data_IF_261261668914
#
_entry.id   IF_261261668914
#
_cell.length_a   1.000
_cell.length_b   1.000
_cell.length_c   1.000
_cell.angle_alpha   90.00
_cell.angle_beta   90.00
_cell.angle_gamma   90.00
#
_symmetry.space_group_name_H-M   'P 1'
#
loop_
_entity.id
_entity.type
_entity.pdbx_description
1 polymer ?
#
# COMPACT_ATOMS: atom_id res chain seq x y z
N UNK A 1 40.13 -7.84 16.30
CA UNK A 1 40.45 -6.47 15.07
C UNK A 1 40.50 -7.29 13.76
N UNK A 2 40.97 -8.01 13.22
CA UNK A 2 41.32 -8.51 12.07
C UNK A 2 39.94 -8.62 11.02
N UNK A 3 38.46 -9.43 11.79
CA UNK A 3 37.22 -9.11 10.73
C UNK A 3 36.76 -8.08 10.69
N UNK A 4 36.83 -7.72 11.77
CA UNK A 4 36.15 -6.01 11.39
C UNK A 4 36.89 -4.80 10.51
N UNK A 5 37.94 -4.92 10.55
CA UNK A 5 38.44 -4.58 9.14
C UNK A 5 38.30 -5.08 7.87
N UNK A 6 37.89 -6.47 7.79
CA UNK A 6 37.48 -6.76 6.65
C UNK A 6 36.07 -6.92 6.08
N UNK A 7 35.18 -6.40 7.30
CA UNK A 7 33.71 -6.13 7.29
C UNK A 7 34.06 -4.83 6.97
N UNK A 8 34.57 -3.68 7.51
CA UNK A 8 34.20 -2.18 6.66
C UNK A 8 35.34 -1.82 5.76
N UNK A 9 35.97 -2.86 5.04
CA UNK A 9 36.85 -2.70 3.47
C UNK A 9 35.74 -3.34 2.57
N UNK A 10 34.87 -4.70 2.94
CA UNK A 10 33.80 -4.75 2.39
C UNK A 10 32.41 -3.84 2.13
N UNK A 11 32.42 -3.02 2.99
CA UNK A 11 31.26 -2.15 3.05
C UNK A 11 31.76 -0.92 2.27
N UNK A 12 33.02 -0.73 2.75
CA UNK A 12 33.92 0.37 1.94
C UNK A 12 34.00 0.30 -0.04
N UNK A 13 34.12 -0.78 -0.16
CA UNK A 13 33.97 -1.20 -1.61
C UNK A 13 32.26 -1.16 -2.66
N UNK A 14 31.59 -1.86 -1.79
CA UNK A 14 29.82 -1.92 -2.04
C UNK A 14 29.59 -0.53 -3.03
N UNK A 15 30.18 0.69 -2.79
CA UNK A 15 29.66 1.93 -3.23
C UNK A 15 30.12 1.95 -4.64
N UNK A 16 31.59 1.63 -4.68
CA UNK A 16 32.37 1.60 -6.20
C UNK A 16 32.15 0.73 -6.99
N UNK A 17 31.87 -0.66 -6.37
CA UNK A 17 31.14 -1.27 -7.65
C UNK A 17 29.55 -0.55 -8.41
N UNK A 18 28.96 0.07 -7.82
CA UNK A 18 27.29 0.38 -8.05
C UNK A 18 27.59 1.74 -9.22
N UNK A 19 28.87 2.37 -9.17
CA UNK A 19 28.42 3.63 -9.67
C UNK A 19 28.98 3.95 -11.05
N UNK A 20 29.18 2.87 -11.73
CA UNK A 20 29.37 2.84 -13.53
C UNK A 20 28.96 1.66 -14.23
N UNK A 21 27.47 0.88 -14.01
CA UNK A 21 26.89 0.76 -15.22
C UNK A 21 25.66 1.71 -16.12
N UNK A 22 26.31 1.58 -16.95
CA UNK A 22 25.51 2.26 -18.38
C UNK A 22 24.17 1.68 -18.64
N UNK A 23 23.27 2.21 -18.15
CA UNK A 23 21.82 1.48 -18.04
C UNK A 23 21.59 0.65 -19.80
N UNK A 24 21.28 -0.36 -19.97
CA UNK A 24 20.93 -0.72 -21.39
C UNK A 24 19.55 0.19 -21.62
N UNK A 25 18.53 0.56 -22.76
CA UNK A 25 17.25 1.29 -22.64
C UNK A 25 16.13 -0.15 -22.38
N UNK A 26 15.50 0.40 -22.13
CA UNK A 26 14.19 -0.87 -21.37
C UNK A 26 13.80 -1.59 -22.48
N UNK A 27 13.33 -2.95 -21.85
CA UNK A 27 13.06 -3.94 -22.48
C UNK A 27 11.96 -4.14 -23.02
N UNK A 28 11.29 -4.20 -23.99
CA UNK A 28 9.58 -4.31 -24.69
C UNK A 28 9.28 -6.03 -24.04
N UNK A 29 9.95 -6.69 -23.34
CA UNK A 29 9.59 -7.81 -22.18
C UNK A 29 9.70 -7.75 -20.99
N UNK A 30 9.74 -7.00 -20.27
CA UNK A 30 9.82 -6.73 -18.99
C UNK A 30 8.34 -7.26 -18.33
N UNK A 31 8.58 -8.68 -18.18
CA UNK A 31 7.07 -9.28 -17.80
C UNK A 31 7.28 -9.62 -16.19
N UNK A 32 6.32 -9.21 -15.76
CA UNK A 32 6.34 -9.60 -14.44
C UNK A 32 4.94 -10.89 -14.74
N UNK A 33 5.39 -11.89 -13.77
CA UNK A 33 4.55 -13.24 -13.41
C UNK A 33 4.18 -13.34 -12.42
N UNK A 34 3.24 -14.49 -12.40
CA UNK A 34 2.65 -14.98 -10.92
C UNK A 34 2.87 -16.01 -10.90
N UNK A 35 2.63 -17.07 -9.77
CA UNK A 35 2.83 -18.00 -9.07
C UNK A 35 1.97 -18.53 -8.20
N UNK A 36 0.66 -19.19 -8.95
CA UNK A 36 -0.17 -19.99 -7.32
C UNK A 36 0.42 -20.44 -6.15
N UNK A 37 0.21 -19.76 -5.19
CA UNK A 37 0.26 -20.74 -4.24
C UNK A 37 -0.19 -21.57 -3.49
N UNK A 38 -1.42 -20.92 -3.35
CA UNK A 38 -2.75 -21.47 -2.92
C UNK A 38 -2.97 -23.17 -2.51
N UNK A 39 -2.50 -23.88 -3.82
CA UNK A 39 -3.14 -25.18 -3.89
C UNK A 39 -1.65 -25.95 -2.97
N UNK A 40 -0.45 -25.86 -2.53
CA UNK A 40 0.68 -26.06 -1.74
C UNK A 40 -0.13 -25.60 -0.16
N UNK A 41 -0.60 -24.09 0.18
CA UNK A 41 -1.43 -23.48 1.31
C UNK A 41 -2.35 -24.41 1.64
N UNK A 42 -3.16 -25.11 0.73
CA UNK A 42 -4.64 -25.81 1.23
C UNK A 42 -4.25 -27.67 1.16
N UNK A 43 -2.60 -28.06 1.00
CA UNK A 43 -1.91 -29.17 0.73
C UNK A 43 -2.43 -30.42 2.22
N UNK A 44 -2.61 -29.32 3.14
CA UNK A 44 -3.69 -30.06 4.36
C UNK A 44 -5.04 -29.75 4.89
N UNK A 45 -5.70 -29.25 3.92
CA UNK A 45 -7.41 -29.31 3.94
C UNK A 45 -8.06 -27.90 4.08
N UNK A 46 -8.50 -27.61 4.70
CA UNK A 46 -9.57 -26.43 4.09
C UNK A 46 -8.88 -25.11 3.85
N UNK A 47 -9.33 -24.42 3.45
CA UNK A 47 -8.43 -22.75 3.40
C UNK A 47 -8.19 -22.23 4.73
N UNK A 48 -7.22 -21.84 4.66
CA UNK A 48 -6.89 -21.40 6.08
C UNK A 48 -7.36 -20.07 6.48
N UNK A 49 -8.10 -19.89 7.50
CA UNK A 49 -8.64 -18.64 7.93
C UNK A 49 -7.94 -17.60 9.11
N UNK A 50 -7.82 -16.62 9.32
CA UNK A 50 -7.10 -15.30 9.65
C UNK A 50 -8.38 -14.77 10.78
N UNK A 51 -9.08 -15.06 11.79
CA UNK A 51 -10.12 -14.57 12.12
C UNK A 51 -11.59 -14.67 11.17
N UNK A 52 -11.71 -13.73 11.10
CA UNK A 52 -13.22 -13.42 10.27
C UNK A 52 -12.56 -13.87 8.53
N UNK A 53 -11.71 -13.80 8.39
CA UNK A 53 -11.00 -13.58 6.75
C UNK A 53 -10.74 -14.87 6.38
N UNK A 54 -11.04 -15.97 5.67
CA UNK A 54 -10.72 -16.80 4.72
C UNK A 54 -9.89 -16.66 3.66
N UNK A 55 -8.78 -17.00 3.33
CA UNK A 55 -7.66 -17.07 2.24
C UNK A 55 -8.35 -17.83 1.04
N UNK A 56 -8.14 -17.18 0.20
CA UNK A 56 -9.19 -18.09 -1.36
C UNK A 56 -8.22 -17.53 -2.40
N UNK A 57 -7.03 -16.64 -2.62
CA UNK A 57 -6.17 -16.71 -3.38
C UNK A 57 -4.89 -16.17 -2.69
N UNK A 58 -4.21 -16.72 -3.11
CA UNK A 58 -1.99 -16.48 -3.06
C UNK A 58 -1.36 -16.68 -3.85
N UNK A 59 -0.65 -15.39 -4.50
CA UNK A 59 0.01 -15.63 -5.57
C UNK A 59 1.51 -14.89 -5.08
N UNK A 60 2.68 -15.71 -5.70
CA UNK A 60 3.91 -14.43 -5.48
C UNK A 60 3.96 -14.34 -6.94
N UNK A 61 4.44 -12.88 -6.83
CA UNK A 61 4.48 -11.79 -8.27
C UNK A 61 5.88 -11.92 -8.22
N UNK A 62 6.83 -12.33 -9.80
CA UNK A 62 8.22 -11.61 -9.72
C UNK A 62 8.42 -11.24 -11.14
N UNK A 63 9.56 -10.64 -11.15
CA UNK A 63 10.06 -9.80 -12.32
C UNK A 63 11.43 -9.97 -12.58
N UNK A 64 12.00 -9.76 -13.63
CA UNK A 64 13.48 -9.80 -14.19
C UNK A 64 13.83 -8.11 -14.00
N UNK A 65 12.76 -7.62 -14.00
CA UNK A 65 13.07 -6.22 -13.94
C UNK A 65 13.49 -5.41 -12.74
N UNK A 66 14.70 -4.83 -12.52
CA UNK A 66 15.10 -4.28 -10.97
C UNK A 66 14.24 -3.26 -10.40
N UNK A 67 13.19 -2.51 -11.05
CA UNK A 67 12.52 -1.31 -10.54
C UNK A 67 11.10 -2.63 -9.88
N UNK A 68 10.96 -3.64 -10.54
CA UNK A 68 9.90 -4.57 -10.10
C UNK A 68 9.86 -4.53 -8.28
N UNK A 69 8.47 -4.08 -7.64
CA UNK A 69 9.08 -4.27 -6.16
C UNK A 69 8.20 -2.84 -5.31
N UNK A 70 8.52 -3.11 -3.89
CA UNK A 70 8.51 -2.08 -2.79
C UNK A 70 6.90 -1.39 -3.29
N UNK A 71 6.07 -2.55 -2.96
CA UNK A 71 4.55 -1.86 -3.69
C UNK A 71 4.15 -1.25 -2.27
N UNK A 72 4.08 -0.08 -2.06
CA UNK A 72 3.17 0.21 -1.24
C UNK A 72 1.57 0.61 -0.94
N UNK A 73 1.30 0.56 -2.02
CA UNK A 73 -0.17 1.02 -1.65
C UNK A 73 -1.55 -0.16 -3.00
N UNK A 74 -2.38 -0.27 -2.87
CA UNK A 74 -3.24 -0.77 -4.04
C UNK A 74 -4.27 -0.74 -4.22
N UNK A 75 -4.89 -0.19 -4.90
CA UNK A 75 -6.14 -0.12 -5.59
C UNK A 75 -6.79 -0.57 -6.82
N UNK A 76 -7.95 -0.62 -7.28
CA UNK A 76 -9.11 -1.30 -8.02
C UNK A 76 -8.76 -0.31 -9.34
N UNK A 77 -8.45 -0.71 -10.43
CA UNK A 77 -8.20 0.22 -11.43
C UNK A 77 -9.26 -0.02 -12.86
N UNK A 78 -9.96 -1.08 -11.96
CA UNK A 78 -11.36 -1.46 -13.11
C UNK A 78 -11.79 -2.64 -12.88
N UNK A 79 -12.83 -3.52 -13.19
CA UNK A 79 -13.77 -4.75 -13.09
C UNK A 79 -12.46 -5.59 -13.17
N UNK A 80 -11.18 -5.59 -13.42
CA UNK A 80 -10.45 -6.76 -14.19
C UNK A 80 -9.14 -6.59 -13.65
N UNK A 81 -8.69 -4.84 -13.64
CA UNK A 81 -7.36 -4.89 -13.30
C UNK A 81 -7.35 -4.02 -11.78
N UNK A 82 -6.14 -4.33 -11.08
CA UNK A 82 -5.38 -3.88 -9.79
C UNK A 82 -4.42 -2.75 -10.50
N UNK A 83 -4.25 -1.61 -9.60
CA UNK A 83 -3.43 -0.51 -9.74
C UNK A 83 -2.29 -0.90 -8.54
N UNK A 84 -1.13 -1.10 -8.58
CA UNK A 84 -0.20 -0.95 -7.07
C UNK A 84 0.50 0.18 -7.51
N UNK A 85 0.72 1.08 -6.38
CA UNK A 85 2.47 2.33 -6.50
C UNK A 85 3.70 1.57 -5.48
N UNK A 86 4.53 1.93 -6.29
CA UNK A 86 5.78 1.66 -5.66
C UNK A 86 6.35 2.62 -5.36
N UNK A 87 6.79 2.89 -3.93
CA UNK A 87 8.30 3.79 -3.33
C UNK A 87 8.94 4.27 -4.61
N UNK A 88 9.30 3.38 -5.09
CA UNK A 88 10.01 3.75 -6.83
C UNK A 88 9.53 4.72 -7.35
N UNK A 89 8.63 5.38 -7.55
CA UNK A 89 8.21 6.41 -8.64
C UNK A 89 7.18 5.83 -9.21
N UNK A 90 6.91 4.90 -9.19
CA UNK A 90 6.13 3.55 -10.24
C UNK A 90 5.22 3.19 -9.92
N UNK A 91 3.90 3.24 -10.96
CA UNK A 91 3.29 2.17 -10.76
C UNK A 91 3.08 0.57 -11.73
N UNK A 92 2.21 -0.21 -11.32
CA UNK A 92 1.46 -1.20 -11.88
C UNK A 92 0.68 -1.52 -12.08
N UNK A 93 0.16 -1.82 -13.36
CA UNK A 93 -1.35 -2.14 -13.15
C UNK A 93 -1.29 -3.97 -13.68
N UNK A 94 -2.17 -4.79 -13.21
CA UNK A 94 -2.08 -5.77 -13.60
C UNK A 94 -3.59 -6.81 -13.15
N UNK A 95 -3.61 -7.64 -14.41
CA UNK A 95 -4.93 -8.20 -14.35
C UNK A 95 -5.33 -9.31 -13.24
N UNK A 96 -6.37 -8.72 -12.17
CA UNK A 96 -6.95 -10.18 -11.22
C UNK A 96 -6.62 -10.67 -11.80
N UNK A 97 -5.30 -12.30 -10.89
CA UNK A 97 -5.51 -13.37 -11.31
C UNK A 97 -6.37 -14.24 -10.48
N UNK A 98 -7.37 -13.91 -10.12
CA UNK A 98 -8.57 -14.75 -9.46
C UNK A 98 -9.66 -14.96 -11.09
N UNK A 99 -9.31 -14.19 -12.09
CA UNK A 99 -10.03 -14.11 -12.98
C UNK A 99 -9.76 -15.10 -14.38
N UNK A 100 -10.23 -15.66 -15.25
CA UNK A 100 -10.36 -16.69 -16.24
C UNK A 100 -9.63 -15.67 -17.74
N UNK A 101 -9.00 -14.19 -17.13
CA UNK A 101 -8.65 -13.88 -18.31
C UNK A 101 -7.30 -13.90 -18.32
N UNK A 102 -6.66 -13.40 -19.46
CA UNK A 102 -5.07 -13.91 -20.11
C UNK A 102 -4.52 -12.26 -18.92
N UNK A 103 -3.51 -13.19 -18.44
CA UNK A 103 -2.40 -12.22 -17.81
C UNK A 103 -2.09 -11.17 -18.36
N UNK A 104 -2.41 -9.81 -17.78
CA UNK A 104 -1.86 -8.58 -18.63
C UNK A 104 -1.20 -7.89 -17.35
N UNK A 105 0.33 -6.63 -17.59
CA UNK A 105 0.66 -6.02 -16.81
C UNK A 105 1.37 -4.82 -17.83
N UNK A 106 1.66 -4.37 -17.10
CA UNK A 106 2.26 -2.81 -17.56
C UNK A 106 2.66 -2.04 -16.42
N UNK A 107 3.82 -1.54 -16.23
CA UNK A 107 4.69 -0.72 -15.54
C UNK A 107 4.87 0.76 -16.12
N UNK A 108 4.81 1.71 -15.29
CA UNK A 108 5.82 3.26 -15.67
C UNK A 108 5.57 3.83 -14.47
N UNK A 109 6.76 4.69 -14.78
CA UNK A 109 7.22 5.86 -13.83
C UNK A 109 5.93 7.13 -13.92
N UNK A 110 5.56 7.37 -12.63
CA UNK A 110 4.42 8.29 -12.69
C UNK A 110 4.78 9.67 -12.79
N UNK A 111 6.36 9.84 -11.99
CA UNK A 111 6.36 11.60 -11.91
C UNK A 111 7.68 11.23 -12.95
N UNK A 112 7.84 11.95 -13.83
CA UNK A 112 9.21 12.31 -14.45
C UNK A 112 9.99 13.54 -13.89
N UNK A 113 10.87 13.56 -13.32
CA UNK A 113 11.82 14.89 -12.46
C UNK A 113 12.09 15.61 -13.95
N UNK A 114 11.18 16.67 -14.05
CA UNK A 114 12.12 17.87 -14.65
C UNK A 114 13.72 18.01 -14.33
N UNK A 115 14.30 18.81 -15.42
CA UNK A 115 15.34 19.00 -15.70
C UNK A 115 15.90 20.30 -14.59
N UNK A 116 14.54 20.82 -13.97
CA UNK A 116 14.93 22.02 -13.48
C UNK A 116 15.24 22.31 -11.92
N UNK A 117 15.61 20.90 -11.76
CA UNK A 117 16.49 21.07 -10.34
C UNK A 117 15.83 21.45 -9.25
N UNK A 118 14.15 20.53 -9.21
CA UNK A 118 13.83 20.73 -8.05
C UNK A 118 13.65 18.51 -7.52
N UNK A 119 14.26 18.63 -6.76
CA UNK A 119 13.98 17.20 -6.17
C UNK A 119 12.54 17.03 -5.80
N UNK A 120 11.50 16.35 -6.67
CA UNK A 120 10.53 15.69 -6.09
C UNK A 120 10.61 14.63 -5.34
N UNK A 121 9.81 14.43 -4.56
CA UNK A 121 10.17 13.51 -3.31
C UNK A 121 8.91 12.15 -4.02
N UNK A 122 9.51 11.06 -4.84
CA UNK A 122 9.07 10.14 -5.59
C UNK A 122 8.81 8.91 -4.51
N UNK A 123 8.93 8.67 -3.10
CA UNK A 123 8.42 8.08 -2.01
C UNK A 123 6.66 7.81 -1.98
N UNK A 124 5.89 6.69 -2.69
CA UNK A 124 4.68 7.27 -2.44
C UNK A 124 3.90 5.82 -1.84
N UNK A 125 2.85 6.22 -0.89
CA UNK A 125 3.00 6.01 0.14
C UNK A 125 1.42 5.42 0.14
N UNK A 126 0.73 6.14 -0.82
CA UNK A 126 -0.96 6.03 -0.30
C UNK A 126 -1.65 6.57 -1.80
N UNK A 127 -2.48 5.23 -2.24
CA UNK A 127 -2.93 5.57 -3.91
C UNK A 127 -5.07 5.75 -3.64
N UNK A 128 -5.30 6.08 -4.13
CA UNK A 128 -6.77 6.47 -4.16
C UNK A 128 -7.25 6.68 -5.71
N UNK A 129 -7.79 5.83 -6.14
CA UNK A 129 -8.91 5.41 -7.97
C UNK A 129 -10.13 6.52 -7.44
N UNK A 130 -10.60 7.25 -8.07
CA UNK A 130 -11.48 7.73 -8.28
C UNK A 130 -12.63 6.68 -9.35
N UNK A 131 -13.64 6.37 -8.95
CA UNK A 131 -14.20 4.80 -9.61
C UNK A 131 -15.06 5.30 -10.66
N UNK A 132 -15.66 6.81 -10.56
CA UNK A 132 -16.50 8.10 -11.15
C UNK A 132 -15.74 8.40 -12.44
N UNK A 133 -14.34 8.59 -12.50
CA UNK A 133 -13.43 8.96 -13.66
C UNK A 133 -12.25 8.31 -13.73
N UNK A 134 -11.89 7.49 -13.15
CA UNK A 134 -10.68 6.97 -13.05
C UNK A 134 -9.40 7.86 -12.83
N UNK A 135 -9.60 9.12 -12.60
CA UNK A 135 -8.16 9.62 -11.66
C UNK A 135 -7.76 9.23 -10.54
N UNK A 136 -6.46 9.28 -10.28
CA UNK A 136 -5.54 8.39 -10.08
C UNK A 136 -4.83 10.03 -8.60
N UNK A 137 -5.34 9.34 -7.28
CA UNK A 137 -5.01 10.81 -6.46
C UNK A 137 -3.73 9.94 -5.50
N UNK A 138 -2.51 10.71 -5.86
CA UNK A 138 -1.29 9.75 -4.78
C UNK A 138 -0.63 11.00 -3.78
N UNK A 139 -0.12 9.92 -2.69
CA UNK A 139 0.16 10.84 -1.66
C UNK A 139 2.14 10.21 -1.51
N UNK A 140 2.54 10.98 -1.19
CA UNK A 140 3.98 10.88 -1.28
C UNK A 140 4.32 11.01 -0.02
N UNK A 141 5.25 10.53 0.41
CA UNK A 141 6.22 10.84 1.47
C UNK A 141 7.31 12.07 2.10
N UNK A 142 7.39 12.64 2.66
CA UNK A 142 8.14 14.50 2.40
C UNK A 142 7.56 15.16 1.73
N UNK A 143 6.27 15.21 0.84
CA UNK A 143 5.63 16.05 -0.14
C UNK A 143 4.88 17.01 1.11
N UNK A 144 4.39 17.85 1.02
CA UNK A 144 3.62 19.11 0.80
C UNK A 144 2.45 19.28 0.30
N UNK A 145 2.43 17.89 -0.76
CA UNK A 145 0.97 17.51 -1.77
C UNK A 145 0.65 16.33 -2.05
N UNK A 146 -0.75 16.86 -2.58
CA UNK A 146 -0.82 14.82 -3.39
C UNK A 146 -0.53 15.32 -5.06
N UNK A 147 -0.46 14.53 -5.98
CA UNK A 147 -0.25 14.42 -7.07
C UNK A 147 -1.79 13.91 -7.41
N UNK A 148 -2.46 14.61 -8.66
CA UNK A 148 -3.49 14.19 -8.92
C UNK A 148 -3.43 13.57 -10.71
N UNK A 149 -3.39 12.35 -10.67
CA UNK A 149 -2.90 11.74 -12.23
C UNK A 149 -4.58 11.22 -12.86
N UNK A 150 -4.43 11.98 -14.65
CA UNK A 150 -5.47 11.06 -15.15
C UNK A 150 -5.56 9.88 -15.37
N UNK A 151 -6.49 8.67 -15.88
CA UNK A 151 -6.56 7.49 -15.76
C UNK A 151 -5.30 6.99 -16.63
N UNK A 152 -4.34 7.80 -17.56
CA UNK A 152 -3.90 7.03 -17.89
C UNK A 152 -2.30 7.70 -17.77
N UNK A 153 -2.61 8.23 -16.58
CA UNK A 153 -1.26 9.15 -16.35
C UNK A 153 -0.66 9.87 -17.22
N UNK A 154 -1.02 9.90 -18.57
CA UNK A 154 -0.74 11.29 -19.39
C UNK A 154 -0.47 12.88 -18.74
N UNK A 155 -1.33 13.33 -18.01
CA UNK A 155 -1.06 14.30 -17.12
C UNK A 155 -1.45 14.05 -15.78
N UNK A 156 -0.76 15.13 -14.88
CA UNK A 156 -0.97 15.17 -13.58
C UNK A 156 -0.86 16.66 -13.18
N UNK A 157 -1.18 17.01 -11.63
CA UNK A 157 -1.10 17.54 -11.30
C UNK A 157 -0.57 18.18 -9.59
N UNK A 158 -0.27 19.00 -9.48
CA UNK A 158 -0.25 18.69 -7.82
C UNK A 158 -0.98 19.36 -7.36
N UNK A 159 -1.43 19.02 -5.88
CA UNK A 159 -2.62 19.78 -5.34
C UNK A 159 -1.78 19.91 -3.68
N UNK A 160 -1.40 21.24 -3.73
CA UNK A 160 -0.51 21.96 -2.33
C UNK A 160 -1.66 21.23 -1.14
N UNK A 161 -0.68 20.76 -0.15
CA UNK A 161 -1.56 20.25 1.20
C UNK A 161 -0.22 20.41 2.25
N UNK A 162 0.07 21.51 2.75
CA UNK A 162 1.10 21.77 3.66
C UNK A 162 1.18 21.26 4.89
N UNK A 163 0.08 20.69 5.02
CA UNK A 163 -0.38 20.37 6.33
C UNK A 163 0.12 18.95 6.47
N UNK A 164 1.07 18.26 5.43
CA UNK A 164 1.41 17.21 5.19
C UNK A 164 2.88 17.21 5.56
N UNK A 165 3.44 18.66 5.55
CA UNK A 165 4.70 18.48 5.99
C UNK A 165 5.04 18.96 7.35
N UNK A 166 3.83 19.11 8.62
CA UNK A 166 3.72 19.05 9.89
C UNK A 166 4.38 17.66 10.32
N UNK A 167 4.09 16.69 9.56
CA UNK A 167 4.76 15.11 9.79
C UNK A 167 6.53 14.84 9.65
N UNK A 168 6.95 14.23 10.28
CA UNK A 168 8.85 14.14 10.02
C UNK A 168 8.74 13.65 8.69
N UNK A 169 9.69 13.62 8.04
CA UNK A 169 10.21 13.69 6.56
C UNK A 169 10.34 11.85 6.16
N UNK A 170 10.57 11.34 7.29
CA UNK A 170 10.34 10.23 7.19
C UNK A 170 9.24 8.94 7.36
N UNK A 171 8.06 10.13 7.34
CA UNK A 171 6.59 9.42 7.63
C UNK A 171 5.52 10.19 6.51
N UNK A 172 4.91 9.61 6.01
CA UNK A 172 3.88 10.05 4.85
C UNK A 172 2.20 9.51 5.28
N UNK A 173 1.50 10.27 4.20
CA UNK A 173 0.60 9.97 4.09
C UNK A 173 -0.11 8.41 3.94
N UNK A 174 0.02 7.41 4.70
CA UNK A 174 0.33 6.16 4.36
C UNK A 174 -0.76 5.32 4.73
N UNK A 175 -2.18 5.95 5.10
CA UNK A 175 -3.35 5.44 4.31
C UNK A 175 -4.39 6.66 3.99
N UNK A 176 -4.84 6.48 2.76
CA UNK A 176 -5.57 7.45 2.12
C UNK A 176 -6.84 6.39 1.29
N UNK A 177 -8.31 7.02 1.39
CA UNK A 177 -8.76 7.05 0.82
C UNK A 177 -10.15 7.99 0.50
N UNK A 178 -10.45 8.53 -0.82
CA UNK A 178 -12.05 9.35 -1.32
C UNK A 178 -12.91 7.83 -0.90
N UNK A 179 -13.86 8.08 -0.03
CA UNK A 179 -14.80 7.61 0.34
C UNK A 179 -16.02 7.31 -0.71
N UNK A 180 -16.93 7.01 -0.63
CA UNK A 180 -18.25 6.75 -1.04
C UNK A 180 -18.79 8.40 -0.84
N UNK A 181 -18.93 8.55 0.36
CA UNK A 181 -20.27 9.89 0.75
C UNK A 181 -19.08 11.02 0.33
N UNK A 182 -18.03 10.84 -0.74
CA UNK A 182 -17.23 12.07 -1.37
C UNK A 182 -16.09 12.62 -0.65
N UNK A 183 -15.97 12.37 1.00
CA UNK A 183 -14.59 12.48 1.60
C UNK A 183 -13.43 12.08 1.29
N UNK A 184 -12.38 12.85 1.62
CA UNK A 184 -11.40 11.91 1.31
C UNK A 184 -10.24 11.88 2.58
N UNK A 185 -9.91 11.05 3.33
CA UNK A 185 -9.77 10.72 4.51
C UNK A 185 -7.90 10.03 4.11
N UNK A 186 -7.22 10.72 5.19
CA UNK A 186 -5.38 9.95 5.34
C UNK A 186 -5.46 9.80 7.19
N UNK A 187 -4.64 9.01 6.90
CA UNK A 187 -3.98 8.88 7.74
C UNK A 187 -2.66 8.61 8.36
N UNK A 188 -2.15 9.42 8.99
CA UNK A 188 -0.21 9.45 9.32
C UNK A 188 0.03 8.42 9.63
N UNK A 189 1.68 7.99 9.47
CA UNK A 189 2.76 6.77 10.36
C UNK A 189 2.69 7.12 11.42
N UNK A 190 2.70 8.38 11.79
CA UNK A 190 3.11 9.12 13.02
C UNK A 190 2.17 9.06 14.12
N UNK A 191 2.72 9.06 15.75
CA UNK A 191 2.09 8.45 16.60
C UNK A 191 1.55 10.34 16.54
N UNK A 192 0.17 10.89 17.31
CA UNK A 192 -0.63 11.50 17.46
C UNK A 192 -0.07 12.44 18.18
N UNK A 193 0.70 11.73 20.07
CA UNK A 193 1.28 12.23 20.39
C UNK A 193 3.02 11.30 20.90
N UNK A 194 3.63 12.14 21.30
CA UNK A 194 5.36 11.55 21.26
C UNK A 194 4.83 10.24 22.89
N UNK A 195 4.50 10.48 23.57
CA UNK A 195 3.76 9.30 24.85
C UNK A 195 2.56 8.09 24.17
N UNK A 196 2.16 8.39 23.17
CA UNK A 196 1.26 7.70 22.42
C UNK A 196 1.59 6.71 21.40
N UNK A 197 1.69 5.86 22.02
CA UNK A 197 2.24 4.37 20.99
C UNK A 197 1.32 3.59 20.38
N UNK A 198 -0.10 4.57 20.07
CA UNK A 198 -1.35 3.52 19.59
C UNK A 198 -2.75 4.08 19.07
N UNK A 199 -1.97 6.06 19.03
CA UNK A 199 -2.78 6.88 18.55
C UNK A 199 -2.37 7.49 17.16
N UNK A 200 -2.88 7.97 15.87
CA UNK A 200 -2.35 8.15 14.92
C UNK A 200 -3.34 9.24 14.37
N UNK A 201 -3.31 10.23 13.72
CA UNK A 201 -3.23 11.57 13.01
C UNK A 201 -3.92 11.19 11.98
N UNK A 202 -5.03 11.48 11.87
CA UNK A 202 -5.85 11.58 10.99
C UNK A 202 -6.64 12.87 10.15
N UNK A 203 -6.74 13.18 8.93
CA UNK A 203 -6.70 14.06 8.39
C UNK A 203 -8.51 13.77 7.40
N UNK A 204 -9.50 14.84 7.67
CA UNK A 204 -10.79 14.37 6.19
C UNK A 204 -10.56 15.89 5.78
N UNK A 205 -10.72 15.81 3.91
CA UNK A 205 -10.98 16.56 3.71
C UNK A 205 -12.52 16.69 3.22
N UNK A 206 -13.73 17.74 2.61
CA UNK A 206 -15.11 17.14 2.21
C UNK A 206 -15.65 16.50 1.06
N UNK A 207 -14.26 16.24 0.21
CA UNK A 207 -13.86 16.03 -1.39
C UNK A 207 -12.88 15.42 -1.73
N UNK A 208 -12.33 15.72 -2.62
CA UNK A 208 -10.92 16.00 -3.45
C UNK A 208 -10.50 17.17 -2.83
N UNK A 209 -9.27 17.12 -2.56
CA UNK A 209 -8.61 18.06 -2.17
C UNK A 209 -8.50 19.00 -2.61
N UNK A 210 -8.43 20.67 -2.40
CA UNK A 210 -7.71 22.06 -3.25
C UNK A 210 -6.90 22.46 -2.46
N UNK A 211 -6.02 23.24 -3.40
CA UNK A 211 -5.19 23.76 -3.10
C UNK A 211 -5.03 24.70 -1.85
N UNK A 212 -4.32 24.28 -0.53
CA UNK A 212 -4.46 25.00 0.34
C UNK A 212 -5.94 24.64 1.03
N UNK A 213 -6.12 24.27 0.83
CA UNK A 213 -7.70 23.47 1.63
C UNK A 213 -7.35 23.15 2.78
N UNK A 214 -7.54 23.47 4.40
CA UNK A 214 -7.40 22.85 5.13
C UNK A 214 -8.33 21.41 5.73
N UNK A 215 -7.76 20.75 6.11
CA UNK A 215 -8.00 19.34 6.49
C UNK A 215 -8.83 19.47 7.86
N UNK A 216 -10.12 18.65 7.96
CA UNK A 216 -10.40 19.03 9.35
C UNK A 216 -9.28 17.59 10.08
N UNK A 217 -9.43 17.46 11.44
CA UNK A 217 -8.50 16.27 12.10
C UNK A 217 -9.35 15.36 12.33
N UNK A 218 -8.89 14.19 13.13
CA UNK A 218 -9.55 13.12 14.07
C UNK A 218 -8.06 12.09 14.32
N UNK A 219 -8.24 11.15 15.01
CA UNK A 219 -7.29 10.30 15.63
C UNK A 219 -7.84 8.86 15.51
N UNK A 220 -6.76 7.55 14.45
CA UNK A 220 -7.68 6.53 14.81
C UNK A 220 -6.44 5.57 16.01
N UNK A 221 -6.95 4.28 16.62
CA UNK A 221 -6.27 4.11 17.35
C UNK A 221 -6.11 2.67 16.83
N UNK A 222 -4.76 2.52 16.55
CA UNK A 222 -4.62 0.82 16.23
C UNK A 222 -4.28 0.04 17.71
N UNK A 223 -4.62 -1.44 17.39
CA UNK A 223 -3.99 -2.23 18.38
C UNK A 223 -2.32 -2.27 18.48
N UNK A 224 -1.60 -1.96 19.68
CA UNK A 224 -0.18 -2.08 20.13
C UNK A 224 0.87 -2.57 19.53
N UNK A 225 1.34 -1.38 19.08
CA UNK A 225 2.32 -1.64 18.09
C UNK A 225 2.70 -1.73 16.69
N UNK A 226 0.76 -1.92 16.54
CA UNK A 226 0.79 -1.70 15.20
C UNK A 226 0.66 -0.30 14.33
N UNK A 227 1.23 -0.35 13.09
CA UNK A 227 1.18 1.17 12.30
C UNK A 227 0.00 1.08 11.45
N UNK A 228 -0.85 2.10 11.32
CA UNK A 228 -1.52 2.00 9.94
C UNK A 228 -1.06 2.19 8.81
N UNK A 229 -0.86 1.73 7.71
CA UNK A 229 -0.23 1.27 6.27
C UNK A 229 -1.68 1.14 5.13
N UNK A 230 -2.59 1.21 5.16
CA UNK A 230 -3.98 1.36 4.12
C UNK A 230 -5.10 1.71 5.11
N UNK A 231 -5.50 2.40 4.16
CA UNK A 231 -7.31 2.42 4.37
C UNK A 231 -8.20 1.98 3.00
N UNK A 232 -8.85 1.16 3.10
CA UNK A 232 -9.98 0.24 2.22
C UNK A 232 -11.28 0.45 2.66
N UNK A 233 -12.14 1.10 1.64
CA UNK A 233 -13.48 0.79 1.60
C UNK A 233 -14.41 -0.40 1.13
N UNK A 234 -14.88 -1.64 1.39
CA UNK A 234 -15.90 -2.37 1.15
C UNK A 234 -16.92 -2.06 0.56
N UNK A 235 -17.41 -3.04 -0.17
CA UNK A 235 -18.09 -2.45 -0.91
C UNK A 235 -19.64 -2.25 -0.11
N UNK A 236 -20.16 -2.94 0.81
CA UNK A 236 -21.33 -2.46 2.12
C UNK A 236 -20.67 -1.23 2.72
N UNK A 237 -19.70 -0.19 2.26
CA UNK A 237 -19.26 1.24 3.52
C UNK A 237 -18.45 1.01 4.07
N UNK A 238 -18.63 -0.09 5.12
CA UNK A 238 -17.53 -0.46 6.14
C UNK A 238 -16.11 0.04 5.60
N UNK A 239 -15.20 0.54 6.59
CA UNK A 239 -13.92 0.67 6.61
C UNK A 239 -13.13 -0.29 7.12
N UNK A 240 -11.55 -0.19 6.51
CA UNK A 240 -10.38 -1.37 6.61
C UNK A 240 -9.69 -0.75 6.69
N UNK A 241 -8.95 -1.04 7.81
CA UNK A 241 -7.44 -0.38 7.91
C UNK A 241 -6.79 -1.49 8.12
N UNK A 242 -5.68 -1.67 7.28
CA UNK A 242 -4.65 -2.47 7.40
C UNK A 242 -3.76 -1.72 8.57
N UNK A 243 -2.78 -3.10 9.29
CA UNK A 243 -1.85 -2.75 10.71
C UNK A 243 -0.99 -3.34 9.85
N UNK A 244 0.65 -2.78 9.95
CA UNK A 244 1.51 -3.58 10.53
C UNK A 244 2.07 -3.65 11.67
N UNK A 245 3.36 -4.97 12.11
CA UNK A 245 3.90 -4.71 13.19
C UNK A 245 5.41 -5.73 12.54
N UNK A 246 6.86 -4.90 12.61
CA UNK A 246 7.76 -5.43 12.75
C UNK A 246 8.15 -6.26 14.09
N UNK A 247 8.62 -7.74 13.88
CA UNK A 247 9.04 -8.17 15.40
C UNK A 247 10.29 -8.80 14.73
N UNK A 248 11.35 -9.33 15.66
CA UNK A 248 12.20 -10.73 15.87
C UNK A 248 11.73 -11.88 14.67
N UNK A 249 10.01 -11.83 14.92
CA UNK A 249 10.18 -13.09 13.95
C UNK A 249 9.38 -12.57 13.09
N UNK A 250 10.05 -11.33 11.99
CA UNK A 250 9.19 -11.48 10.67
C UNK A 250 8.35 -10.06 11.10
N UNK A 251 7.41 -9.83 10.29
CA UNK A 251 6.37 -9.04 9.83
C UNK A 251 5.01 -9.60 10.60
N UNK A 252 3.85 -8.93 11.25
CA UNK A 252 2.98 -9.28 11.28
C UNK A 252 1.57 -8.44 10.84
N UNK A 253 0.66 -9.07 10.44
CA UNK A 253 -0.28 -8.00 9.86
C UNK A 253 -1.81 -8.18 10.71
N UNK A 254 -2.36 -7.09 10.66
CA UNK A 254 -3.84 -6.86 11.67
C UNK A 254 -4.41 -6.46 10.53
N UNK A 255 -5.76 -6.54 10.06
CA UNK A 255 -6.88 -5.79 9.69
C UNK A 255 -8.01 -5.59 10.63
N UNK A 256 -7.97 -4.73 10.67
CA UNK A 256 -9.28 -3.94 11.57
C UNK A 256 -10.46 -2.93 10.65
N UNK A 257 -11.51 -3.32 11.48
CA UNK A 257 -13.18 -2.67 10.96
C UNK A 257 -13.81 -1.68 11.41
N UNK A 258 -14.03 -0.81 10.28
CA UNK A 258 -15.10 0.66 11.31
C UNK A 258 -15.82 -0.09 10.45
N UNK A 259 -17.32 0.02 11.40
CA UNK A 259 -18.50 -0.35 11.00
C UNK A 259 -18.89 0.81 10.23
N UNK A 260 -18.76 1.48 11.04
CA UNK A 260 -19.71 3.36 10.53
C UNK A 260 -19.00 4.06 10.02
N UNK A 261 -18.75 4.37 8.73
CA UNK A 261 -17.33 5.35 8.01
C UNK A 261 -17.99 6.97 8.49
N UNK A 262 -19.65 7.07 8.89
CA UNK A 262 -19.35 8.34 9.55
C UNK A 262 -18.69 8.35 11.24
N UNK A 263 -18.43 7.32 11.69
CA UNK A 263 -17.55 7.40 12.99
C UNK A 263 -16.25 8.22 12.47
N UNK A 264 -15.35 8.70 11.31
CA UNK A 264 -14.51 9.25 11.33
C UNK A 264 -15.17 10.45 11.21
N UNK A 265 -15.07 11.44 12.34
CA UNK A 265 -15.64 12.57 11.63
C UNK A 265 -14.69 13.90 12.66
N UNK A 266 -14.66 15.46 11.81
CA UNK A 266 -13.69 16.23 13.01
C UNK A 266 -13.60 16.17 14.63
N UNK A 267 -12.76 16.07 15.46
CA UNK A 267 -11.95 15.19 16.87
C UNK A 267 -12.86 14.17 17.00
N UNK A 268 -12.81 13.28 15.88
CA UNK A 268 -13.51 11.72 16.90
C UNK A 268 -11.71 11.17 17.05
N UNK A 269 -11.84 10.16 18.14
CA UNK A 269 -11.04 9.44 18.26
C UNK A 269 -11.65 7.61 17.62
N UNK A 270 -11.45 7.06 16.95
CA UNK A 270 -11.86 6.37 16.07
C UNK A 270 -10.79 5.13 16.68
N UNK A 271 -11.16 4.35 17.50
CA UNK A 271 -10.74 2.47 17.38
C UNK A 271 -11.52 1.58 17.01
N UNK A 272 -10.97 0.83 15.40
CA UNK A 272 -11.50 -0.19 15.34
C UNK A 272 -11.33 -1.04 15.60
N UNK A 273 -12.31 -2.24 15.39
CA UNK A 273 -11.78 -3.71 15.85
C UNK A 273 -11.31 -4.57 14.99
N UNK A 274 -10.14 -5.53 15.30
CA UNK A 274 -9.43 -6.00 14.92
C UNK A 274 -10.47 -7.64 14.02
N UNK A 275 -10.46 -7.57 12.92
CA UNK A 275 -11.19 -8.98 12.31
C UNK A 275 -10.15 -9.81 11.68
N UNK A 276 -8.80 -9.70 11.75
CA UNK A 276 -7.84 -10.74 11.30
C UNK A 276 -6.49 -10.78 11.65
N UNK A 277 -5.61 -11.58 12.09
CA UNK A 277 -4.28 -11.50 12.93
C UNK A 277 -4.18 -12.53 11.91
N UNK A 278 -2.69 -11.96 11.15
CA UNK A 278 -2.09 -12.72 10.24
C UNK A 278 -0.66 -12.93 10.27
N UNK A 279 -0.10 -13.58 10.80
CA UNK A 279 0.79 -14.42 11.30
C UNK A 279 2.04 -15.55 10.86
N UNK A 280 1.31 -16.16 10.37
CA UNK A 280 1.28 -17.21 9.57
C UNK A 280 2.33 -17.45 8.88
N UNK A 281 3.56 -18.33 9.07
CA UNK A 281 4.93 -17.99 8.60
C UNK A 281 5.24 -18.34 6.49
N UNK A 282 3.93 -19.21 6.55
CA UNK A 282 4.19 -19.38 4.88
C UNK A 282 3.49 -17.97 3.99
N UNK A 283 2.52 -17.30 4.88
CA UNK A 283 2.25 -16.05 3.61
C UNK A 283 2.71 -14.86 4.55
N UNK A 284 3.19 -14.74 5.71
CA UNK A 284 3.67 -13.70 6.53
C UNK A 284 4.76 -13.06 5.44
N UNK A 285 4.54 -11.33 5.26
CA UNK A 285 5.32 -10.42 4.97
C UNK A 285 4.87 -9.37 4.64
N UNK A 286 5.56 -8.40 4.20
CA UNK A 286 5.24 -6.48 4.96
C UNK A 286 4.33 -6.80 3.57
N UNK A 287 3.07 -6.49 4.27
CA UNK A 287 1.88 -5.93 3.72
C UNK A 287 1.83 -4.45 3.49
N UNK A 288 1.59 -3.85 2.63
CA UNK A 288 1.36 -2.22 3.12
C UNK A 288 0.12 -1.75 2.12
N UNK A 289 -0.04 -2.82 0.87
CA UNK A 289 -1.28 -2.34 -0.06
C UNK A 289 -2.32 -3.16 -0.03
N UNK A 290 -3.31 -2.49 0.70
CA UNK A 290 -4.92 -3.52 0.56
C UNK A 290 -5.75 -2.60 -0.25
N UNK A 291 -6.93 -3.25 -0.91
CA UNK A 291 -8.36 -3.25 -1.59
C UNK A 291 -9.38 -4.09 -1.38
N UNK A 292 -10.73 -3.70 -1.10
CA UNK A 292 -12.08 -4.58 -1.19
C UNK A 292 -12.28 -3.95 -2.46
N UNK A 293 -13.29 -5.36 -2.95
CA UNK A 293 -13.93 -5.62 -4.09
C UNK A 293 -15.03 -6.76 -3.39
N UNK A 294 -16.04 -6.35 -4.05
CA UNK A 294 -17.51 -7.25 -4.17
C UNK A 294 -17.02 -8.42 -5.12
N UNK A 295 -17.83 -9.65 -4.30
CA UNK A 295 -17.39 -10.90 -5.09
C UNK A 295 -19.01 -11.21 -5.71
N UNK A 296 -19.00 -11.96 -6.64
CA UNK A 296 -20.73 -12.39 -6.86
C UNK A 296 -21.41 -12.74 -5.95
N UNK A 297 -21.03 -13.94 -5.03
CA UNK A 297 -21.66 -14.41 -3.74
C UNK A 297 -21.98 -13.60 -2.84
N UNK A 298 -21.53 -12.02 -3.20
CA UNK A 298 -22.16 -11.11 -2.16
C UNK A 298 -21.04 -10.50 -0.94
N UNK A 299 -20.43 -11.48 -1.27
CA UNK A 299 -18.92 -11.53 -0.22
C UNK A 299 -18.01 -10.14 -0.29
N UNK A 300 -17.04 -10.21 0.59
CA UNK A 300 -16.04 -9.10 0.34
C UNK A 300 -14.85 -9.63 -0.11
N UNK A 301 -14.20 -9.59 -0.68
CA UNK A 301 -12.47 -9.95 -1.20
C UNK A 301 -11.74 -8.48 -0.72
N UNK A 302 -10.79 -8.95 -0.33
CA UNK A 302 -9.76 -7.96 0.79
C UNK A 302 -8.42 -8.46 0.11
N UNK A 303 -7.79 -8.09 -0.88
CA UNK A 303 -6.80 -8.13 -1.45
C UNK A 303 -5.68 -7.57 -0.79
N UNK A 304 -4.62 -8.05 -0.74
CA UNK A 304 -3.41 -7.55 -0.13
C UNK A 304 -2.16 -7.55 -1.11
N UNK A 305 -1.20 -6.42 -0.92
CA UNK A 305 0.11 -6.52 -1.71
C UNK A 305 1.09 -6.41 -0.90
N UNK A 306 2.68 -7.42 -0.91
CA UNK A 306 3.70 -7.05 0.10
C UNK A 306 4.67 -6.00 -1.05
N UNK A 307 5.17 -5.12 0.29
CA UNK A 307 6.37 -4.24 -0.07
C UNK A 307 7.96 -5.45 -0.03
N UNK A 308 8.12 -5.46 -0.96
CA UNK A 308 9.19 -6.63 -1.25
C UNK A 308 10.74 -5.53 -0.94
N UNK A 309 10.58 -4.49 -0.29
CA UNK A 309 11.91 -4.07 0.45
C UNK A 309 13.53 -5.16 0.17
N UNK A 310 14.54 -4.52 -0.41
CA UNK A 310 15.68 -5.16 -0.67
C UNK A 310 16.44 -5.97 0.31
N UNK A 311 15.92 -6.08 1.49
CA UNK A 311 17.19 -6.49 2.40
C UNK A 311 16.26 -8.07 1.81
N UNK A 312 17.63 -8.70 1.40
CA UNK A 312 18.54 -9.70 0.97
C UNK A 312 18.24 -10.79 1.22
N UNK A 313 18.19 -11.89 0.96
CA UNK A 313 18.17 -13.46 1.82
C UNK A 313 16.62 -13.44 1.29
N UNK A 314 15.27 -12.97 1.64
CA UNK A 314 13.88 -13.55 1.53
C UNK A 314 12.53 -13.34 1.17
N UNK A 315 12.78 -11.96 0.96
CA UNK A 315 11.36 -11.49 0.77
C UNK A 315 10.78 -11.12 -0.47
N UNK A 316 9.43 -11.69 -0.57
CA UNK A 316 8.55 -11.83 -1.71
C UNK A 316 7.36 -10.96 -2.17
N UNK A 317 7.55 -10.59 -3.56
CA UNK A 317 6.18 -10.11 -3.36
C UNK A 317 4.88 -11.05 -3.43
N UNK A 318 4.29 -10.77 -2.13
CA UNK A 318 2.83 -11.60 -2.74
C UNK A 318 1.41 -10.80 -2.74
N UNK A 319 0.49 -11.47 -3.23
CA UNK A 319 -0.60 -10.93 -3.70
C UNK A 319 -1.31 -11.75 -2.75
N UNK A 320 -2.23 -11.59 -1.98
CA UNK A 320 -3.50 -12.39 -0.86
C UNK A 320 -4.31 -11.81 -1.45
N UNK A 321 -5.70 -12.89 -1.53
CA UNK A 321 -6.88 -12.30 -1.97
C UNK A 321 -8.06 -13.47 -0.46
N UNK A 322 -8.28 -12.53 0.47
CA UNK A 322 -9.09 -12.84 1.74
C UNK A 322 -10.37 -12.90 1.42
N UNK A 323 -11.35 -13.77 1.97
CA UNK A 323 -12.92 -13.42 1.79
C UNK A 323 -13.16 -13.21 3.22
N UNK A 324 -14.38 -11.96 3.49
CA UNK A 324 -14.91 -11.71 4.60
C UNK A 324 -16.22 -12.56 3.89
N UNK A 325 -16.95 -13.30 4.90
CA UNK A 325 -18.56 -13.79 4.20
C UNK A 325 -19.14 -12.59 4.78
N UNK A 326 -20.46 -12.84 3.82
CA UNK A 326 -21.33 -11.91 3.85
C UNK A 326 -22.22 -11.56 5.24
N UNK A 327 -22.16 -10.55 6.05
CA UNK A 327 -22.87 -10.62 7.15
C UNK A 327 -22.05 -11.12 8.47
N UNK A 328 -20.98 -10.74 8.09
CA UNK A 328 -19.73 -10.55 9.27
C UNK A 328 -19.12 -9.97 9.69
#
# INVERSE_FOLDING_TARGET
MRRIALFLLVLALVPTIYVRQQFPPPNPDDRVFYHDLLPGLRAGGAPPRYGALTLVGAWQLTSPDREFGNFSALAVRNTHDLLAVSDRNAVMVFTRPDQPLSWRTWQRETIHPAWSGQEIDTDSESVSVDPRNGQVLIGYEGAGAFHLFSPDFSRDRSIAAPVLLEWPNNQGPEAMRQLADGRTVVIGEVFAHWWSRRRYPGLIWPGLPRAGQAPARFELVMPEGYRPVELAQAPDGRLLVLGRKFTLGGFRTVVTMIDDPAAIRPGAQVEPHPIAWIADPRIRDNYEGMVATAEADGSTAIWLISDSNEMVWLQRTLLLKLRLARGV
#
